data_IF_100572979288
#
_entry.id   IF_100572979288
#
_cell.length_a   1.000
_cell.length_b   1.000
_cell.length_c   1.000
_cell.angle_alpha   90.00
_cell.angle_beta   90.00
_cell.angle_gamma   90.00
#
_symmetry.space_group_name_H-M   'P 1'
#
loop_
_entity.id
_entity.type
_entity.pdbx_description
1 polymer ?
#
# COMPACT_ATOMS: atom_id res chain seq x y z
N UNK A 1 -11.86 -21.79 11.43
CA UNK A 1 -11.62 -21.09 10.32
C UNK A 1 -10.80 -20.08 10.89
N UNK A 2 -9.47 -20.18 10.25
CA UNK A 2 -8.07 -18.99 10.50
C UNK A 2 -7.97 -18.05 9.51
N UNK A 3 -7.96 -17.09 9.94
CA UNK A 3 -8.45 -15.73 9.34
C UNK A 3 -6.95 -15.24 8.96
N UNK A 4 -7.23 -14.64 7.15
CA UNK A 4 -5.98 -13.34 6.75
C UNK A 4 -6.13 -12.35 7.53
N UNK A 5 -7.30 -11.77 8.42
CA UNK A 5 -6.96 -10.55 9.53
C UNK A 5 -8.18 -11.09 10.78
N UNK A 6 -7.44 -10.42 11.71
CA UNK A 6 -7.78 -10.89 13.62
C UNK A 6 -8.28 -9.51 13.67
N UNK A 7 -9.40 -9.10 13.40
CA UNK A 7 -9.67 -7.65 14.43
C UNK A 7 -10.21 -7.70 15.48
N UNK A 8 -10.91 -8.87 15.85
CA UNK A 8 -11.67 -9.10 17.60
C UNK A 8 -10.16 -9.49 18.28
N UNK A 9 -9.41 -10.14 18.22
CA UNK A 9 -8.00 -10.01 19.16
C UNK A 9 -6.96 -8.55 18.85
N UNK A 10 -7.37 -8.01 17.54
CA UNK A 10 -6.42 -6.39 17.48
C UNK A 10 -7.06 -5.67 18.57
N UNK A 11 -8.81 -5.38 18.76
CA UNK A 11 -9.47 -5.21 19.33
C UNK A 11 -8.96 -5.18 21.12
N UNK A 12 -8.62 -6.19 21.25
CA UNK A 12 -8.26 -6.76 22.76
C UNK A 12 -6.67 -5.60 22.91
N UNK A 13 -6.04 -5.47 22.28
CA UNK A 13 -4.88 -4.98 22.44
C UNK A 13 -5.11 -3.39 22.50
N UNK A 14 -5.71 -2.56 21.72
CA UNK A 14 -6.15 -1.26 21.54
C UNK A 14 -7.35 -0.47 21.82
N UNK A 15 -8.10 -1.37 22.63
CA UNK A 15 -9.80 -0.82 23.38
C UNK A 15 -9.62 0.23 23.92
N UNK A 16 -8.61 0.25 24.92
CA UNK A 16 -8.15 0.86 26.27
C UNK A 16 -7.80 2.06 25.86
N UNK A 17 -6.64 2.40 25.00
CA UNK A 17 -6.54 3.61 24.49
C UNK A 17 -7.33 4.28 23.36
N UNK A 18 -7.95 3.59 22.85
CA UNK A 18 -8.97 4.02 21.79
C UNK A 18 -10.10 4.46 22.57
N UNK A 19 -10.48 3.72 23.30
CA UNK A 19 -11.61 4.68 24.36
C UNK A 19 -11.07 5.39 25.53
N UNK A 20 -9.89 5.65 25.52
CA UNK A 20 -9.68 6.73 26.40
C UNK A 20 -9.05 8.20 25.50
N UNK A 21 -8.95 7.79 23.86
CA UNK A 21 -8.54 9.14 23.12
C UNK A 21 -10.09 9.33 23.23
N UNK A 22 -10.98 8.47 22.39
CA UNK A 22 -12.55 9.29 22.25
C UNK A 22 -13.35 9.69 23.33
N UNK A 23 -12.78 9.47 24.53
CA UNK A 23 -13.50 10.34 25.81
C UNK A 23 -12.68 11.74 25.33
N UNK A 24 -11.28 12.04 25.39
CA UNK A 24 -10.81 13.31 25.62
C UNK A 24 -11.13 14.27 23.91
N UNK A 25 -11.21 13.69 22.56
CA UNK A 25 -11.60 14.32 21.62
C UNK A 25 -13.29 14.74 22.06
N UNK A 26 -13.90 14.28 22.89
CA UNK A 26 -15.63 14.95 23.57
C UNK A 26 -15.30 15.63 24.19
N UNK A 27 -14.16 15.36 25.51
CA UNK A 27 -14.22 16.85 26.10
C UNK A 27 -13.58 17.94 25.97
N UNK A 28 -13.02 17.72 24.78
CA UNK A 28 -12.06 18.79 24.16
C UNK A 28 -12.98 19.74 23.03
N UNK A 29 -14.08 18.92 22.44
CA UNK A 29 -15.05 19.70 21.75
C UNK A 29 -14.43 19.66 20.26
N UNK A 30 -12.85 18.85 19.80
CA UNK A 30 -12.49 19.00 18.57
C UNK A 30 -12.22 17.47 17.89
N UNK A 31 -12.72 17.49 16.63
CA UNK A 31 -13.07 16.30 16.56
C UNK A 31 -12.18 15.65 15.19
N UNK A 32 -12.08 16.66 14.09
CA UNK A 32 -11.38 16.43 13.09
C UNK A 32 -9.84 17.92 13.27
N UNK A 33 -8.65 17.78 12.69
CA UNK A 33 -7.27 18.04 12.10
C UNK A 33 -6.95 18.58 13.32
N UNK A 34 -6.69 18.25 14.63
CA UNK A 34 -6.14 18.59 16.05
C UNK A 34 -4.97 18.22 17.26
N UNK A 35 -5.42 17.85 18.16
CA UNK A 35 -4.41 17.31 18.66
C UNK A 35 -3.88 15.62 17.94
N UNK A 36 -4.61 15.10 18.35
CA UNK A 36 -4.29 13.25 17.74
C UNK A 36 -3.61 13.24 16.37
N UNK A 37 -4.58 14.04 15.59
CA UNK A 37 -3.66 13.96 14.57
C UNK A 37 -2.50 14.63 14.15
N UNK A 38 -2.14 16.09 14.76
CA UNK A 38 -1.02 16.34 15.08
C UNK A 38 0.11 15.89 15.65
N UNK A 39 -0.27 14.83 16.56
CA UNK A 39 0.99 13.77 17.03
C UNK A 39 1.17 12.81 15.67
N UNK A 40 0.12 12.46 15.24
CA UNK A 40 0.33 11.09 14.48
C UNK A 40 1.80 12.10 13.00
N UNK A 41 0.76 13.29 12.89
CA UNK A 41 2.01 14.01 11.55
C UNK A 41 3.30 14.37 12.19
N UNK A 42 3.47 14.45 13.76
CA UNK A 42 4.92 14.44 13.86
C UNK A 42 5.91 13.31 14.25
N UNK A 43 5.28 12.56 14.81
CA UNK A 43 5.39 10.96 14.66
C UNK A 43 5.96 10.35 13.22
N UNK A 44 5.01 10.60 12.04
CA UNK A 44 5.38 10.34 11.13
C UNK A 44 6.52 10.85 10.22
N UNK A 45 6.89 11.80 10.40
CA UNK A 45 7.86 13.09 10.31
C UNK A 45 9.35 12.30 10.71
N UNK A 46 9.14 11.84 11.98
CA UNK A 46 9.98 11.22 12.67
C UNK A 46 10.62 9.77 12.04
N UNK A 47 9.83 9.40 12.02
CA UNK A 47 10.00 8.03 11.31
C UNK A 47 10.52 7.77 10.21
N UNK A 48 10.30 8.46 9.25
CA UNK A 48 10.32 8.51 7.68
C UNK A 48 11.52 9.89 7.73
N UNK A 49 12.11 10.69 8.13
CA UNK A 49 12.87 11.24 8.32
C UNK A 49 12.46 12.48 7.07
N UNK A 50 11.15 12.65 6.79
CA UNK A 50 10.58 13.81 5.99
C UNK A 50 10.48 15.05 7.06
N UNK A 51 10.38 15.94 6.22
CA UNK A 51 9.88 17.80 6.75
C UNK A 51 8.66 18.18 6.85
N UNK A 52 7.84 17.26 5.83
CA UNK A 52 6.30 17.11 5.85
C UNK A 52 5.60 16.01 6.24
N UNK A 53 4.28 16.00 6.83
CA UNK A 53 3.30 15.06 6.88
C UNK A 53 2.15 15.53 6.89
N UNK A 54 1.59 15.16 6.33
CA UNK A 54 -0.23 15.69 6.21
C UNK A 54 -1.23 14.00 5.56
N UNK A 55 -1.81 13.97 6.95
CA UNK A 55 -3.18 12.87 6.95
C UNK A 55 -4.47 13.47 6.43
N UNK A 56 -4.69 12.34 5.94
CA UNK A 56 -6.23 12.28 4.52
C UNK A 56 -6.99 11.21 4.94
N UNK A 57 -7.84 11.39 4.18
CA UNK A 57 -9.06 10.26 4.37
C UNK A 57 -8.81 9.04 4.12
N UNK A 58 -7.66 8.73 2.96
CA UNK A 58 -7.56 7.56 2.47
C UNK A 58 -5.96 7.45 1.09
N UNK A 59 -5.47 6.17 1.18
CA UNK A 59 -4.07 6.59 0.42
C UNK A 59 -4.53 6.52 -0.88
N UNK A 60 -5.83 6.32 -1.44
CA UNK A 60 -6.33 6.92 -2.67
C UNK A 60 -6.73 8.69 -2.60
N UNK A 61 -6.92 9.16 -1.63
CA UNK A 61 -6.63 10.63 -1.71
C UNK A 61 -5.19 11.02 -1.48
N UNK A 62 -4.55 10.52 -0.88
CA UNK A 62 -2.81 10.55 -0.70
C UNK A 62 -2.15 10.34 -2.22
N UNK A 63 -2.66 9.59 -2.93
CA UNK A 63 -2.23 9.72 -4.71
C UNK A 63 -2.88 10.90 -5.26
N UNK A 64 -3.90 11.00 -5.23
CA UNK A 64 -5.05 11.44 -6.19
C UNK A 64 -4.37 13.24 -5.84
N UNK A 65 -4.67 13.57 -4.12
CA UNK A 65 -3.76 14.99 -3.77
C UNK A 65 -2.58 15.37 -4.37
N UNK A 66 -1.36 14.44 -4.64
CA UNK A 66 -0.01 14.40 -4.73
C UNK A 66 -0.11 14.42 -6.14
N UNK A 67 -1.06 13.92 -7.16
CA UNK A 67 -0.90 13.89 -8.73
C UNK A 67 -1.30 15.88 -8.90
N UNK A 68 -2.02 16.42 -8.05
CA UNK A 68 -2.79 17.32 -8.48
C UNK A 68 -1.80 18.57 -8.06
N UNK A 69 -1.72 18.08 -6.79
CA UNK A 69 -0.45 19.25 -6.29
C UNK A 69 0.55 18.98 -7.18
N UNK A 70 1.34 18.43 -8.08
CA UNK A 70 2.01 18.89 -9.18
C UNK A 70 1.76 18.72 -10.13
N UNK A 71 0.36 19.88 -10.25
CA UNK A 71 -0.64 19.83 -11.57
C UNK A 71 -0.69 19.02 -12.22
N UNK A 72 -0.85 17.67 -12.22
CA UNK A 72 -0.88 16.37 -12.81
C UNK A 72 -2.78 16.45 -13.14
N UNK A 73 -3.29 15.96 -13.78
CA UNK A 73 -4.90 15.96 -13.93
C UNK A 73 -5.46 15.56 -15.12
N UNK A 74 -6.18 16.25 -15.97
CA UNK A 74 -7.17 15.81 -16.98
C UNK A 74 -6.37 16.08 -17.98
N UNK A 75 -5.66 14.48 -18.80
CA UNK A 75 -5.56 14.38 -20.23
C UNK A 75 -3.56 14.12 -19.76
N UNK A 76 -3.09 14.97 -18.32
CA UNK A 76 -2.06 13.78 -18.53
C UNK A 76 -1.94 12.54 -18.44
N UNK A 77 -0.86 12.19 -18.50
CA UNK A 77 -0.06 10.88 -18.79
C UNK A 77 0.58 10.42 -17.62
N UNK A 78 0.39 9.13 -16.70
CA UNK A 78 0.78 8.53 -15.25
C UNK A 78 1.34 7.06 -15.77
N UNK A 79 2.80 7.10 -15.60
CA UNK A 79 3.16 5.25 -15.59
C UNK A 79 2.57 4.91 -14.47
N UNK A 80 1.98 3.65 -14.38
CA UNK A 80 1.64 2.88 -13.20
C UNK A 80 1.94 1.69 -13.81
N UNK A 81 2.16 0.92 -13.02
CA UNK A 81 2.37 -0.50 -13.21
C UNK A 81 0.80 -1.38 -13.47
N UNK A 82 0.94 -2.50 -14.20
CA UNK A 82 0.17 -2.69 -14.58
C UNK A 82 -0.74 -4.02 -14.05
N UNK A 83 0.05 -4.33 -12.20
CA UNK A 83 -0.56 -5.03 -11.58
C UNK A 83 -0.35 -4.14 -10.26
N UNK A 84 -1.48 -3.99 -9.36
CA UNK A 84 -1.46 -3.54 -8.25
C UNK A 84 -2.86 -3.44 -7.58
N UNK A 85 -2.58 -2.92 -6.01
CA UNK A 85 -4.00 -2.75 -5.83
C UNK A 85 -4.86 -1.59 -6.77
N UNK A 86 -6.11 -2.03 -6.65
CA UNK A 86 -6.92 -1.21 -7.67
C UNK A 86 -7.23 0.40 -6.94
N UNK A 87 -6.51 0.70 -6.76
CA UNK A 87 -6.56 1.87 -5.75
C UNK A 87 -5.67 3.15 -6.38
N UNK A 88 -4.54 2.23 -6.33
CA UNK A 88 -3.14 2.74 -7.56
C UNK A 88 -3.72 3.31 -8.89
N UNK A 89 -4.83 2.53 -9.49
CA UNK A 89 -4.93 2.73 -10.70
C UNK A 89 -6.21 3.78 -11.00
N UNK A 90 -7.39 3.35 -9.96
CA UNK A 90 -8.76 4.36 -9.62
C UNK A 90 -8.23 5.63 -9.27
N UNK A 91 -7.19 5.62 -8.76
CA UNK A 91 -6.78 7.12 -7.99
C UNK A 91 -5.98 8.40 -9.12
N UNK A 92 -5.50 7.43 -10.27
CA UNK A 92 -5.33 7.99 -11.37
C UNK A 92 -6.13 8.42 -12.88
N UNK A 93 -7.00 7.52 -12.57
CA UNK A 93 -8.77 7.80 -13.83
C UNK A 93 -9.54 8.66 -13.04
N UNK A 94 -10.01 9.26 -11.83
CA UNK A 94 -11.06 9.65 -10.97
C UNK A 94 -10.77 10.84 -11.72
N UNK A 95 -9.45 11.68 -11.36
CA UNK A 95 -8.74 12.42 -12.27
C UNK A 95 -8.45 13.12 -13.63
N UNK A 96 -8.90 12.20 -14.30
CA UNK A 96 -8.99 12.19 -15.78
C UNK A 96 -7.23 12.23 -16.02
N UNK A 97 -6.54 11.52 -15.16
CA UNK A 97 -5.33 11.18 -16.02
C UNK A 97 -5.34 10.03 -16.92
N UNK A 98 -4.12 9.60 -18.01
CA UNK A 98 -4.40 8.39 -18.92
C UNK A 98 -3.45 7.88 -18.64
N UNK A 99 -3.42 6.21 -17.52
CA UNK A 99 -2.69 5.66 -16.96
C UNK A 99 -2.09 4.66 -18.83
N UNK A 100 -0.67 4.84 -18.26
CA UNK A 100 0.55 4.50 -19.56
C UNK A 100 1.21 3.04 -18.55
N UNK A 101 1.00 1.98 -18.83
CA UNK A 101 0.98 0.86 -18.21
C UNK A 101 2.64 0.23 -18.64
N UNK A 102 2.98 0.10 -17.04
CA UNK A 102 4.17 -0.84 -16.95
C UNK A 102 4.29 -2.32 -16.72
N UNK A 103 4.96 -2.84 -17.26
CA UNK A 103 4.90 -4.27 -17.00
C UNK A 103 5.15 -4.44 -15.08
N UNK A 104 5.31 -5.61 -14.81
CA UNK A 104 6.18 -6.02 -13.63
C UNK A 104 7.03 -7.01 -13.74
N UNK A 105 7.73 -7.08 -12.43
CA UNK A 105 9.10 -7.65 -12.32
C UNK A 105 8.86 -9.19 -11.75
N UNK A 106 9.45 -10.21 -11.94
CA UNK A 106 9.32 -11.52 -10.87
C UNK A 106 8.99 -11.14 -9.27
N UNK A 107 9.03 -10.33 -8.48
CA UNK A 107 8.67 -9.53 -7.55
C UNK A 107 7.15 -8.98 -7.63
N UNK A 108 6.15 -8.65 -8.18
CA UNK A 108 5.54 -7.89 -8.45
C UNK A 108 5.17 -6.36 -8.43
N UNK A 109 6.52 -5.80 -8.82
CA UNK A 109 6.67 -4.45 -8.79
C UNK A 109 7.25 -4.08 -10.28
N UNK A 110 7.29 -3.04 -10.57
CA UNK A 110 7.32 -2.23 -11.74
C UNK A 110 8.87 -3.07 -12.33
N UNK A 111 8.88 -2.91 -13.97
CA UNK A 111 10.05 -4.21 -14.23
C UNK A 111 10.65 -2.94 -14.68
N UNK A 112 12.12 -3.00 -14.68
CA UNK A 112 13.13 -1.77 -15.10
C UNK A 112 13.18 -1.52 -16.32
N UNK A 113 13.26 -3.03 -16.76
CA UNK A 113 13.72 -3.03 -18.16
C UNK A 113 12.29 -2.55 -19.09
N UNK A 114 11.04 -2.89 -19.25
CA UNK A 114 9.93 -2.41 -19.46
C UNK A 114 9.77 -0.36 -19.14
N UNK A 115 10.30 -0.19 -17.90
CA UNK A 115 10.11 1.71 -17.39
C UNK A 115 11.13 2.06 -18.20
N UNK A 116 12.11 1.50 -18.58
CA UNK A 116 12.70 2.63 -19.61
C UNK A 116 12.35 2.59 -21.24
N UNK A 117 11.58 1.59 -21.73
CA UNK A 117 10.78 1.47 -23.34
C UNK A 117 9.93 2.51 -22.73
N UNK A 118 9.62 3.25 -22.03
CA UNK A 118 8.11 4.17 -21.95
C UNK A 118 9.26 5.89 -21.78
N UNK A 119 10.24 6.09 -22.02
CA UNK A 119 10.67 7.32 -21.74
C UNK A 119 10.36 7.90 -22.81
N UNK A 120 10.10 8.08 -23.68
CA UNK A 120 9.33 8.27 -24.73
C UNK A 120 7.58 8.90 -24.35
N UNK A 121 7.15 8.38 -23.86
CA UNK A 121 5.54 8.51 -23.66
C UNK A 121 4.82 9.70 -23.25
N UNK A 122 5.77 10.84 -23.08
CA UNK A 122 4.85 12.14 -22.44
C UNK A 122 4.69 11.90 -21.01
N UNK A 123 4.40 10.77 -20.19
CA UNK A 123 4.14 10.93 -19.37
C UNK A 123 4.34 12.00 -17.90
N UNK A 124 3.82 12.51 -17.26
CA UNK A 124 4.18 13.62 -16.54
C UNK A 124 4.57 12.86 -14.87
N UNK A 125 4.24 12.15 -14.48
CA UNK A 125 4.53 11.28 -13.50
C UNK A 125 5.03 9.29 -13.39
N UNK A 126 5.68 9.13 -12.60
CA UNK A 126 5.78 7.58 -12.14
C UNK A 126 5.25 7.44 -10.95
N UNK A 127 3.99 6.66 -11.30
CA UNK A 127 3.44 6.29 -9.53
C UNK A 127 4.07 4.66 -9.22
N UNK A 128 4.90 4.56 -8.95
CA UNK A 128 5.85 3.11 -7.94
C UNK A 128 4.90 2.34 -6.79
N UNK A 129 4.98 1.23 -7.27
CA UNK A 129 3.88 0.58 -5.55
C UNK A 129 4.73 -0.54 -5.54
N UNK A 130 4.97 -0.27 -4.13
CA UNK A 130 5.52 -1.26 -3.23
C UNK A 130 4.45 -2.20 -2.88
N UNK A 131 4.78 -3.87 -3.08
CA UNK A 131 3.83 -4.80 -2.83
C UNK A 131 4.35 -5.89 -1.69
N UNK A 132 2.99 -6.49 -1.15
CA UNK A 132 3.09 -7.91 -0.14
C UNK A 132 3.95 -7.30 1.08
N UNK A 133 4.76 -5.78 0.97
CA UNK A 133 5.33 -5.65 1.77
C UNK A 133 7.01 -5.91 2.25
N UNK A 134 7.05 -5.65 0.63
CA UNK A 134 8.77 -5.65 -0.46
C UNK A 134 8.40 -3.92 -0.93
N UNK A 135 9.14 -3.16 -1.02
CA UNK A 135 9.83 -2.13 -1.54
C UNK A 135 10.13 -2.35 -3.01
N UNK A 136 9.79 -1.86 -4.09
CA UNK A 136 10.28 -1.47 -5.37
C UNK A 136 11.66 -0.88 -5.08
N UNK A 137 12.50 -0.93 -6.86
CA UNK A 137 14.10 -0.56 -6.70
C UNK A 137 13.92 1.17 -7.33
N UNK A 138 13.78 1.59 -5.81
CA UNK A 138 13.92 2.97 -5.76
C UNK A 138 14.97 3.67 -6.93
N UNK A 139 16.38 3.42 -6.78
CA UNK A 139 17.73 3.68 -7.72
C UNK A 139 17.02 4.14 -9.07
N UNK A 140 17.18 3.18 -9.78
CA UNK A 140 16.22 3.25 -11.03
C UNK A 140 15.37 4.09 -11.04
N UNK A 141 13.81 3.75 -10.69
CA UNK A 141 12.84 4.97 -10.59
C UNK A 141 13.43 6.06 -10.97
N UNK A 142 14.04 6.59 -9.74
CA UNK A 142 14.24 7.98 -9.56
C UNK A 142 15.78 8.67 -10.85
N UNK A 143 15.86 7.97 -10.88
CA UNK A 143 17.09 8.57 -12.54
C UNK A 143 16.39 8.36 -13.60
N UNK A 144 15.17 7.32 -13.90
CA UNK A 144 14.33 7.90 -14.76
C UNK A 144 13.73 8.80 -15.11
N UNK A 145 13.06 8.93 -13.27
CA UNK A 145 11.92 10.01 -13.53
C UNK A 145 13.04 11.58 -13.66
N UNK A 146 13.86 11.80 -12.74
CA UNK A 146 15.08 12.93 -13.25
C UNK A 146 15.45 13.04 -14.91
N UNK A 147 15.76 12.02 -15.49
CA UNK A 147 16.18 11.76 -17.02
C UNK A 147 14.81 12.37 -17.96
N UNK A 148 13.74 12.27 -17.37
CA UNK A 148 12.41 12.59 -18.28
C UNK A 148 11.82 13.41 -17.51
N UNK A 149 12.35 14.05 -17.30
CA UNK A 149 11.52 15.79 -16.19
C UNK A 149 10.01 15.21 -15.35
N UNK A 150 10.54 14.13 -14.93
CA UNK A 150 9.03 13.56 -14.17
C UNK A 150 9.14 13.30 -12.81
N UNK A 151 7.99 13.46 -12.18
CA UNK A 151 7.41 13.23 -10.26
C UNK A 151 7.62 12.10 -10.14
N UNK A 152 8.60 11.29 -9.18
CA UNK A 152 8.37 10.36 -9.11
C UNK A 152 7.39 10.40 -7.38
N UNK A 153 6.47 9.25 -7.05
CA UNK A 153 5.45 9.15 -6.66
C UNK A 153 5.92 7.48 -6.06
N UNK A 154 6.15 7.52 -4.51
CA UNK A 154 5.60 6.23 -4.12
C UNK A 154 5.00 6.22 -3.42
N UNK A 155 3.92 4.58 -4.24
CA UNK A 155 3.23 4.18 -2.95
C UNK A 155 3.29 3.34 -1.93
N UNK A 156 3.77 3.73 -1.12
CA UNK A 156 4.00 3.18 0.14
C UNK A 156 2.76 1.97 0.92
N UNK A 157 1.84 2.26 0.42
CA UNK A 157 1.04 1.97 1.15
C UNK A 157 0.44 0.27 1.79
N UNK A 158 1.56 -0.75 1.28
CA UNK A 158 1.80 -1.87 1.73
C UNK A 158 3.45 -1.97 1.96
N UNK A 159 4.47 -1.26 1.69
CA UNK A 159 5.87 -1.12 2.20
C UNK A 159 5.92 -0.42 3.30
N UNK A 160 5.32 0.12 3.62
CA UNK A 160 5.54 0.90 4.94
C UNK A 160 6.33 0.54 5.57
N UNK A 161 7.64 1.24 6.25
CA UNK A 161 9.05 0.41 6.82
C UNK A 161 9.37 -0.48 6.35
N UNK A 162 9.18 -1.19 5.18
CA UNK A 162 10.27 -1.68 4.47
C UNK A 162 11.35 -1.19 4.28
N UNK A 163 12.55 -2.05 4.16
CA UNK A 163 13.73 -1.15 3.74
C UNK A 163 14.44 -1.72 2.74
N UNK A 164 14.30 0.06 1.73
CA UNK A 164 15.42 -0.49 0.06
C UNK A 164 17.06 -0.35 1.28
N UNK A 165 17.41 -1.46 0.43
CA UNK A 165 19.03 -1.23 0.54
C UNK A 165 19.33 -0.97 2.12
N UNK A 166 18.77 -0.86 3.60
CA UNK A 166 19.00 -0.56 4.44
C UNK A 166 18.38 1.47 4.51
N UNK A 167 17.50 2.20 4.05
CA UNK A 167 16.92 3.33 3.85
C UNK A 167 15.40 2.81 4.16
N UNK A 168 15.10 3.39 4.94
CA UNK A 168 13.36 3.26 4.79
C UNK A 168 12.66 4.01 4.06
N UNK A 169 11.66 3.06 3.24
CA UNK A 169 11.07 2.91 1.66
C UNK A 169 10.04 4.52 1.92
N UNK A 170 9.86 4.66 2.93
CA UNK A 170 9.54 6.33 3.14
C UNK A 170 10.04 7.57 2.86
N UNK A 171 11.01 7.44 3.00
CA UNK A 171 12.31 8.95 2.48
C UNK A 171 12.68 9.05 1.32
N UNK A 172 12.42 7.61 0.59
CA UNK A 172 12.24 7.79 -0.92
C UNK A 172 11.01 7.94 -1.97
N UNK A 173 11.57 8.45 -2.95
CA UNK A 173 10.58 9.26 -3.58
C UNK A 173 10.39 10.77 -3.29
N UNK A 174 10.28 11.28 -4.42
CA UNK A 174 9.50 13.00 -4.56
C UNK A 174 8.26 13.39 -3.38
N UNK A 175 7.35 12.65 -3.49
CA UNK A 175 6.32 12.43 -2.87
C UNK A 175 6.06 10.57 -2.29
N UNK A 176 5.56 10.74 -0.99
CA UNK A 176 5.07 9.06 -0.58
C UNK A 176 3.75 9.55 0.04
N UNK A 177 2.85 7.86 -0.45
CA UNK A 177 2.05 7.85 -0.42
C UNK A 177 1.46 7.03 0.84
N UNK A 178 0.63 6.86 1.80
CA UNK A 178 0.20 6.11 2.81
C UNK A 178 -1.00 5.28 2.97
N UNK A 179 -1.02 4.35 3.06
CA UNK A 179 -2.49 3.96 3.80
C UNK A 179 -2.76 3.66 5.37
N UNK A 180 -3.81 3.83 6.01
CA UNK A 180 -3.80 3.01 7.17
C UNK A 180 -4.88 2.60 7.17
N UNK A 181 -5.47 1.37 6.19
CA UNK A 181 -6.85 0.66 5.74
C UNK A 181 -6.65 -0.44 6.97
N UNK A 182 -7.32 -0.92 7.14
CA UNK A 182 -7.90 -2.30 8.04
C UNK A 182 -6.81 -2.88 8.03
N UNK A 183 -6.48 -3.43 6.74
CA UNK A 183 -5.20 -4.13 6.81
C UNK A 183 -3.73 -3.95 6.27
N UNK A 184 -3.67 -2.48 7.11
CA UNK A 184 -2.11 -1.98 6.70
C UNK A 184 -0.71 -2.43 8.22
N UNK A 185 0.13 -2.02 7.50
CA UNK A 185 1.16 -2.09 9.04
C UNK A 185 0.29 -1.43 10.37
N UNK A 186 0.19 -0.08 9.86
CA UNK A 186 -0.79 0.41 11.51
C UNK A 186 -2.36 0.88 10.86
N UNK A 187 -3.33 -0.39 11.40
CA UNK A 187 -4.40 -0.15 10.92
C UNK A 187 -5.30 0.53 11.74
N UNK A 188 -6.07 0.99 10.98
CA UNK A 188 -7.24 1.64 11.75
C UNK A 188 -8.66 1.12 11.23
N UNK A 189 -10.13 1.24 11.63
CA UNK A 189 -11.51 0.65 11.10
C UNK A 189 -11.58 1.72 10.33
N UNK A 190 -11.67 1.20 8.84
CA UNK A 190 -12.25 1.65 7.62
C UNK A 190 -10.94 2.23 6.75
N UNK A 191 -10.37 3.47 6.35
CA UNK A 191 -9.56 3.89 5.49
C UNK A 191 -9.04 5.15 6.21
N UNK A 192 -7.91 6.13 6.17
CA UNK A 192 -6.62 6.83 6.54
C UNK A 192 -5.80 6.65 5.68
N UNK A 193 -4.82 7.71 5.15
CA UNK A 193 -3.89 8.07 4.42
C UNK A 193 -2.73 9.15 4.98
N UNK A 194 -1.99 9.15 4.04
CA UNK A 194 -0.83 10.20 4.61
C UNK A 194 -0.23 10.34 3.76
N UNK A 195 0.44 12.28 3.40
CA UNK A 195 1.23 12.16 2.31
C UNK A 195 2.78 12.77 3.28
N UNK A 196 3.50 12.21 2.69
CA UNK A 196 4.97 13.06 3.03
C UNK A 196 5.46 13.56 2.11
N UNK A 197 6.21 14.46 2.22
CA UNK A 197 7.27 15.32 1.45
C UNK A 197 8.60 16.00 1.91
N UNK A 198 9.27 16.65 1.13
CA UNK A 198 10.19 17.72 1.94
C UNK A 198 9.94 18.67 1.26
N UNK A 199 8.97 18.79 0.12
CA UNK A 199 9.10 20.23 -0.65
C UNK A 199 7.65 20.87 -0.01
N UNK A 200 8.06 22.21 0.64
CA UNK A 200 6.73 22.98 1.33
C UNK A 200 5.40 23.61 -0.06
N UNK A 201 5.89 23.89 -0.89
CA UNK A 201 4.83 23.91 -2.37
C UNK A 201 3.67 23.07 -1.98
N UNK A 202 4.37 21.69 -2.32
CA UNK A 202 3.98 20.45 -2.48
C UNK A 202 2.98 19.99 -0.89
N UNK A 203 3.47 20.76 -0.55
CA UNK A 203 2.97 20.33 1.31
C UNK A 203 1.64 21.29 1.50
N UNK A 204 2.29 22.27 1.04
CA UNK A 204 0.50 24.04 0.97
C UNK A 204 -0.40 23.45 -0.13
N UNK A 205 0.15 23.16 -1.20
CA UNK A 205 -0.68 22.18 -2.13
C UNK A 205 -1.93 20.72 -1.50
N UNK A 206 -0.91 20.15 -1.24
CA UNK A 206 -1.98 18.97 -0.86
C UNK A 206 -2.91 19.42 0.76
N UNK A 207 -2.26 20.25 1.36
CA UNK A 207 -3.19 21.15 2.83
C UNK A 207 -4.06 21.89 1.89
N UNK A 208 -4.13 22.67 1.21
CA UNK A 208 -5.50 23.28 0.31
C UNK A 208 -6.18 22.47 -0.42
N UNK A 209 -5.89 21.25 -1.03
CA UNK A 209 -6.46 20.08 -1.75
C UNK A 209 -7.48 19.86 -0.69
N UNK A 210 -6.94 19.07 0.29
CA UNK A 210 -7.41 18.03 1.03
C UNK A 210 -8.64 19.36 2.08
N UNK A 211 -8.56 20.45 1.78
CA UNK A 211 -9.68 21.50 2.60
C UNK A 211 -10.53 21.90 1.51
N UNK A 212 -10.84 21.27 0.47
CA UNK A 212 -11.69 21.78 -0.50
C UNK A 212 -10.87 22.89 -1.27
N UNK A 213 -10.25 22.69 -1.52
CA UNK A 213 -9.32 23.80 -2.23
C UNK A 213 -9.51 25.59 -1.50
N UNK A 214 -9.66 25.44 -0.25
CA UNK A 214 -9.23 26.63 0.28
C UNK A 214 -8.49 26.34 1.26
N UNK A 215 -7.63 27.83 1.26
CA UNK A 215 -6.42 27.68 2.33
C UNK A 215 -6.81 28.44 3.78
N UNK A 216 -7.92 28.40 4.05
CA UNK A 216 -8.78 28.87 5.22
C UNK A 216 -10.41 28.73 4.77
N UNK A 217 -11.00 28.99 6.17
CA UNK A 217 -12.23 28.68 6.41
C UNK A 217 -13.05 30.08 5.32
N UNK A 218 -12.62 31.74 5.33
CA UNK A 218 -12.72 32.96 5.36
C UNK A 218 -11.95 33.29 3.88
N UNK A 219 -11.33 32.14 3.16
CA UNK A 219 -10.44 33.17 2.01
C UNK A 219 -11.15 32.32 0.82
N UNK A 220 -11.48 32.50 -0.48
CA UNK A 220 -12.07 32.18 -1.80
C UNK A 220 -11.37 30.73 -1.93
N UNK A 221 -11.94 30.06 -2.99
CA UNK A 221 -11.27 28.81 -3.52
C UNK A 221 -10.08 28.90 -4.61
N UNK A 222 -8.97 28.36 -4.28
CA UNK A 222 -7.87 28.74 -5.07
C UNK A 222 -8.41 27.66 -6.22
N UNK A 223 -8.27 26.29 -5.68
CA UNK A 223 -8.68 24.98 -6.76
C UNK A 223 -9.94 24.06 -6.30
N UNK A 224 -10.05 23.52 -7.14
CA UNK A 224 -11.10 22.39 -6.70
C UNK A 224 -10.64 21.67 -5.58
N UNK A 225 -10.88 20.89 -4.63
CA UNK A 225 -10.37 20.12 -3.57
C UNK A 225 -10.92 19.32 -3.39
N UNK A 226 -10.90 18.52 -2.02
CA UNK A 226 -11.58 17.40 -1.33
C UNK A 226 -11.80 17.43 0.23
N UNK A 227 -13.29 17.32 0.47
CA UNK A 227 -13.35 17.08 1.91
C UNK A 227 -12.63 15.97 3.06
N UNK A 228 -11.33 16.02 2.76
CA UNK A 228 -10.37 15.07 3.16
C UNK A 228 -9.41 15.51 4.22
N UNK A 229 -10.52 15.89 5.36
CA UNK A 229 -9.92 16.51 6.38
C UNK A 229 -9.28 15.24 6.92
N UNK A 230 -8.26 14.67 7.74
CA UNK A 230 -8.42 13.75 8.91
C UNK A 230 -9.11 13.79 10.38
N UNK A 231 -9.70 12.64 10.47
CA UNK A 231 -10.19 12.72 11.77
C UNK A 231 -9.46 12.11 12.95
N UNK A 232 -10.12 12.80 14.10
CA UNK A 232 -9.30 12.53 15.48
C UNK A 232 -9.69 11.54 15.82
N UNK A 233 -10.94 10.53 15.65
CA UNK A 233 -10.81 8.75 16.02
C UNK A 233 -10.10 8.44 15.60
N UNK A 234 -9.42 8.82 14.07
CA UNK A 234 -8.81 7.56 13.24
C UNK A 234 -7.21 7.83 13.87
N UNK A 235 -6.69 9.36 13.96
CA UNK A 235 -5.75 9.29 14.82
C UNK A 235 -5.47 8.83 16.08
N UNK A 236 -6.53 8.82 16.83
CA UNK A 236 -6.08 7.88 18.05
C UNK A 236 -6.24 6.17 17.82
N UNK A 237 -6.84 5.82 16.75
CA UNK A 237 -6.41 4.25 16.63
C UNK A 237 -5.27 4.13 16.30
N UNK A 238 -4.13 5.02 15.59
CA UNK A 238 -2.91 5.11 14.71
C UNK A 238 -1.95 5.23 16.02
N UNK A 239 -2.68 6.12 16.93
CA UNK A 239 -1.31 6.16 17.85
C UNK A 239 -1.69 5.09 19.07
N UNK A 240 -2.72 4.49 19.44
CA UNK A 240 -2.80 3.10 19.84
C UNK A 240 -2.46 1.85 19.60
N UNK A 241 -2.96 1.76 17.79
CA UNK A 241 -1.94 0.58 17.11
C UNK A 241 -0.57 0.94 16.71
N UNK A 242 0.00 1.95 16.96
CA UNK A 242 1.29 2.25 16.99
C UNK A 242 2.52 1.62 17.98
N UNK A 243 2.03 1.50 19.21
CA UNK A 243 2.22 0.95 20.36
C UNK A 243 2.63 -0.60 20.31
N UNK A 244 1.97 -0.86 19.71
CA UNK A 244 2.50 -2.39 19.17
C UNK A 244 2.83 -2.98 18.08
N UNK A 245 3.03 -1.87 17.09
CA UNK A 245 3.82 -2.08 15.76
C UNK A 245 4.68 -3.37 15.55
N UNK A 246 5.31 -2.70 16.79
CA UNK A 246 7.16 -3.50 15.88
C UNK A 246 7.06 -5.31 16.81
N UNK A 247 6.06 -5.54 18.07
CA UNK A 247 5.68 -6.77 18.65
C UNK A 247 4.67 -7.25 17.45
N UNK A 248 3.78 -6.70 16.33
CA UNK A 248 3.09 -7.40 15.35
C UNK A 248 3.78 -7.40 14.31
N UNK A 249 4.61 -6.37 13.70
CA UNK A 249 5.86 -6.59 12.65
C UNK A 249 6.74 -7.92 12.92
N UNK A 250 7.06 -7.93 14.25
CA UNK A 250 8.09 -9.36 14.20
C UNK A 250 7.37 -10.60 14.31
N UNK A 251 6.49 -10.45 15.03
CA UNK A 251 5.61 -11.60 14.65
C UNK A 251 5.01 -11.99 13.25
N UNK A 252 4.64 -11.25 12.26
CA UNK A 252 4.77 -11.83 11.32
C UNK A 252 5.54 -11.97 10.40
N UNK A 253 6.96 -11.22 10.51
CA UNK A 253 8.43 -11.54 9.61
C UNK A 253 8.74 -13.10 10.95
N UNK A 254 8.66 -13.39 11.90
CA UNK A 254 8.18 -14.84 11.97
C UNK A 254 7.56 -16.32 11.66
N UNK A 255 6.02 -15.42 11.47
CA UNK A 255 5.35 -16.55 10.72
C UNK A 255 5.51 -16.71 9.08
N UNK A 256 6.55 -15.48 8.19
CA UNK A 256 6.68 -15.80 6.89
C UNK A 256 7.61 -16.81 6.99
N UNK A 257 9.02 -16.97 8.31
CA UNK A 257 9.92 -17.53 8.54
C UNK A 257 9.77 -18.75 8.55
N UNK A 258 8.28 -19.26 9.37
CA UNK A 258 7.76 -20.70 8.89
C UNK A 258 7.12 -20.99 7.88
N UNK A 259 6.92 -20.15 7.48
CA UNK A 259 6.01 -20.32 5.89
C UNK A 259 7.11 -20.96 5.25
N UNK A 260 7.93 -20.17 4.63
CA UNK A 260 9.57 -20.25 3.92
C UNK A 260 10.45 -21.98 4.27
N UNK A 261 10.71 -22.22 5.52
CA UNK A 261 11.03 -23.33 5.76
C UNK A 261 10.03 -24.38 5.28
N UNK A 262 8.69 -24.27 5.72
CA UNK A 262 7.45 -25.15 5.45
C UNK A 262 7.71 -25.66 3.81
N UNK A 263 7.53 -24.79 3.18
CA UNK A 263 7.35 -24.66 1.37
C UNK A 263 8.56 -24.67 0.78
N UNK A 264 9.83 -24.88 1.23
CA UNK A 264 11.05 -24.44 0.52
C UNK A 264 11.02 -26.28 0.00
N UNK A 265 11.45 -25.97 -1.33
CA UNK A 265 11.35 -27.04 -2.86
C UNK A 265 9.83 -27.75 -2.61
N UNK A 266 8.63 -26.95 -2.19
CA UNK A 266 7.25 -28.01 -2.78
C UNK A 266 6.00 -26.68 -2.95
N UNK A 267 6.15 -25.42 -2.41
CA UNK A 267 5.33 -24.78 -3.02
C UNK A 267 6.55 -23.16 -3.59
N UNK A 268 5.89 -22.98 -4.98
CA UNK A 268 6.77 -22.02 -5.16
C UNK A 268 5.82 -20.27 -4.69
N UNK A 269 6.63 -19.63 -3.71
CA UNK A 269 6.46 -18.41 -2.93
C UNK A 269 6.88 -17.56 -3.43
N UNK A 270 5.93 -16.22 -3.71
CA UNK A 270 6.44 -14.95 -4.57
C UNK A 270 8.17 -14.75 -3.94
N UNK A 271 9.21 -14.22 -4.41
CA UNK A 271 10.51 -14.13 -3.82
C UNK A 271 10.38 -12.66 -3.97
N UNK A 272 10.99 -12.45 -2.69
CA UNK A 272 11.62 -10.81 -2.14
C UNK A 272 12.73 -10.61 -3.13
N UNK A 273 13.05 -8.84 -3.53
CA UNK A 273 13.95 -9.22 -3.76
C UNK A 273 15.05 -8.80 -3.01
N UNK A 274 16.38 -9.30 -3.20
CA UNK A 274 17.58 -8.51 -2.17
C UNK A 274 17.62 -7.26 -2.07
N UNK A 275 17.42 -6.26 -2.75
CA UNK A 275 17.32 -4.66 -2.02
C UNK A 275 16.39 -4.33 -1.16
N UNK A 276 15.31 -4.91 -1.17
CA UNK A 276 14.20 -5.30 0.28
C UNK A 276 14.54 -5.79 1.22
N UNK A 277 14.13 -5.41 2.36
CA UNK A 277 13.83 -5.98 3.50
C UNK A 277 12.37 -5.84 3.45
N UNK A 278 11.57 -7.66 3.73
CA UNK A 278 10.66 -7.28 3.70
C UNK A 278 9.81 -6.81 5.39
N UNK A 279 8.16 -5.64 4.89
CA UNK A 279 8.31 -5.73 6.30
C UNK A 279 6.83 -6.87 7.43
N UNK A 280 6.80 -7.69 6.43
CA UNK A 280 6.01 -8.67 7.45
C UNK A 280 4.45 -8.31 6.73
N UNK A 281 4.15 -7.20 5.62
CA UNK A 281 2.78 -7.15 5.33
C UNK A 281 1.85 -8.21 4.76
N UNK A 282 2.41 -9.10 3.67
CA UNK A 282 1.52 -10.22 2.98
C UNK A 282 2.34 -10.96 2.32
N UNK A 283 1.90 -12.23 2.99
CA UNK A 283 2.72 -13.97 2.44
C UNK A 283 1.64 -14.05 1.42
N UNK A 284 2.67 -14.53 0.34
CA UNK A 284 2.26 -14.61 -1.12
C UNK A 284 2.69 -15.93 -1.80
N UNK A 285 2.05 -17.13 -1.95
CA UNK A 285 2.29 -17.94 -2.80
C UNK A 285 1.89 -17.79 -4.13
N UNK A 286 2.46 -18.69 -4.99
CA UNK A 286 2.45 -18.48 -6.66
C UNK A 286 1.57 -20.14 -7.18
N UNK A 287 0.60 -20.01 -7.18
CA UNK A 287 0.20 -21.38 -7.45
C UNK A 287 -0.21 -21.73 -9.09
N UNK A 288 -0.94 -22.87 -9.77
CA UNK A 288 -1.02 -23.01 -11.00
C UNK A 288 -2.94 -22.33 -11.27
N UNK A 289 -3.33 -22.39 -10.38
CA UNK A 289 -5.31 -22.30 -10.26
C UNK A 289 -5.00 -21.36 -8.96
N UNK A 290 -5.19 -19.81 -8.77
CA UNK A 290 -5.30 -19.77 -7.58
C UNK A 290 -7.34 -19.51 -7.49
N UNK A 291 -7.69 -19.85 -8.03
CA UNK A 291 -8.98 -19.68 -8.13
C UNK A 291 -9.58 -21.13 -7.27
N UNK A 292 -9.38 -21.60 -7.99
CA UNK A 292 -9.21 -23.35 -6.90
C UNK A 292 -8.69 -23.78 -5.96
N UNK A 293 -7.63 -23.05 -5.46
CA UNK A 293 -6.44 -23.29 -4.16
C UNK A 293 -7.47 -22.01 -3.33
N UNK A 294 -7.77 -21.11 -3.66
CA UNK A 294 -8.67 -20.30 -2.72
C UNK A 294 -10.20 -20.95 -2.16
N UNK A 295 -10.76 -21.50 -2.86
CA UNK A 295 -11.73 -22.39 -2.76
C UNK A 295 -11.97 -23.50 -1.64
N UNK A 296 -10.76 -24.22 -2.13
CA UNK A 296 -10.01 -25.59 -1.51
C UNK A 296 -9.80 -25.31 -0.23
N UNK A 297 -8.79 -24.48 -0.27
CA UNK A 297 -8.49 -23.65 0.95
C UNK A 297 -9.43 -23.31 2.28
N UNK A 298 -10.32 -22.31 1.80
CA UNK A 298 -11.57 -21.84 2.60
C UNK A 298 -12.38 -23.15 2.69
N UNK A 299 -12.55 -23.75 2.23
CA UNK A 299 -13.36 -25.13 2.21
C UNK A 299 -12.33 -25.91 3.61
N UNK A 300 -11.16 -26.35 3.54
CA UNK A 300 -10.36 -26.08 4.71
C UNK A 300 -10.10 -25.62 6.04
N UNK A 301 -10.73 -24.25 5.95
CA UNK A 301 -10.84 -23.23 7.48
C UNK A 301 -9.96 -22.67 7.05
N UNK A 302 -8.73 -22.05 5.76
CA UNK A 302 -7.96 -21.23 5.96
C UNK A 302 -8.31 -20.13 5.20
N UNK A 303 -8.83 -18.79 5.62
CA UNK A 303 -9.48 -17.49 5.07
C UNK A 303 -8.15 -17.12 4.06
N UNK A 304 -7.65 -16.69 2.74
CA UNK A 304 -6.72 -16.40 1.59
C UNK A 304 -7.89 -15.27 1.01
N UNK A 305 -6.44 -14.37 0.44
CA UNK A 305 -6.97 -13.22 -0.36
C UNK A 305 -6.35 -13.22 -1.78
N UNK A 306 -6.94 -12.68 -2.56
CA UNK A 306 -6.53 -12.53 -4.24
C UNK A 306 -6.50 -11.75 -4.60
N UNK A 307 -5.14 -11.35 -4.28
CA UNK A 307 -4.10 -10.21 -4.56
C UNK A 307 -3.31 -10.16 -5.89
N UNK A 308 -3.72 -9.76 -7.01
CA UNK A 308 -4.88 -9.07 -7.42
C UNK A 308 -5.94 -9.60 -8.67
N UNK A 309 -6.74 -9.40 -8.88
CA UNK A 309 -7.41 -10.09 -10.17
C UNK A 309 -7.46 -9.59 -11.36
N UNK A 310 -6.83 -8.12 -11.85
CA UNK A 310 -7.40 -7.58 -12.55
C UNK A 310 -5.66 -7.13 -12.75
N UNK A 311 -5.68 -7.32 -14.56
CA UNK A 311 -4.80 -6.82 -15.29
C UNK A 311 -4.86 -5.43 -16.14
N UNK A 312 -4.44 -4.63 -15.01
CA UNK A 312 -5.16 -3.03 -15.44
C UNK A 312 -5.72 -2.41 -16.76
N UNK A 313 -4.09 -3.39 -17.98
CA UNK A 313 -4.68 -2.97 -19.01
C UNK A 313 -5.50 -3.71 -20.33
N UNK A 314 -6.63 -4.58 -19.63
CA UNK A 314 -7.15 -4.99 -19.71
C UNK A 314 -8.64 -4.95 -19.47
N UNK A 315 -8.85 -3.87 -18.83
CA UNK A 315 -10.39 -3.16 -17.93
C UNK A 315 -10.77 -2.50 -19.31
N UNK A 316 -11.75 -2.43 -19.07
CA UNK A 316 -12.40 -2.09 -20.32
C UNK A 316 -12.74 -0.46 -20.67
N UNK A 317 -12.54 0.35 -19.42
CA UNK A 317 -12.32 1.85 -19.28
C UNK A 317 -10.83 2.27 -19.21
N UNK A 318 -9.96 1.26 -19.74
CA UNK A 318 -8.24 1.48 -19.77
C UNK A 318 -7.94 2.24 -21.12
N UNK A 319 -7.22 3.35 -21.37
CA UNK A 319 -6.68 3.10 -23.13
C UNK A 319 -6.03 1.37 -23.15
N UNK A 320 -6.74 0.86 -24.54
CA UNK A 320 -6.21 0.19 -25.40
C UNK A 320 -4.38 0.08 -25.70
N UNK A 321 -3.35 -0.21 -25.00
CA UNK A 321 -2.03 -0.24 -25.47
C UNK A 321 -1.58 -0.89 -26.53
N UNK A 322 -2.29 -2.02 -26.86
CA UNK A 322 -2.19 -2.66 -28.17
C UNK A 322 -0.89 -3.80 -27.72
N UNK A 323 -0.72 -4.05 -26.27
CA UNK A 323 1.08 -4.53 -25.72
C UNK A 323 -0.11 -5.60 -25.05
N UNK A 324 1.08 -6.50 -24.55
CA UNK A 324 0.91 -7.74 -23.67
C UNK A 324 1.56 -7.35 -22.30
N UNK A 325 1.27 -7.92 -21.43
CA UNK A 325 1.91 -8.07 -19.79
C UNK A 325 1.80 -9.35 -19.74
N UNK A 326 3.02 -10.31 -19.71
CA UNK A 326 2.57 -11.55 -19.27
C UNK A 326 3.09 -11.93 -17.93
N UNK A 327 3.86 -10.87 -17.42
CA UNK A 327 3.90 -11.48 -16.03
C UNK A 327 3.03 -10.66 -15.08
N UNK A 328 2.57 -9.31 -15.71
CA UNK A 328 0.91 -9.11 -14.93
C UNK A 328 0.11 -10.18 -15.02
N UNK A 329 -0.39 -10.84 -16.61
CA UNK A 329 -1.47 -11.95 -16.53
C UNK A 329 -0.91 -13.23 -15.40
N UNK A 330 0.27 -13.64 -15.24
CA UNK A 330 0.67 -14.67 -14.05
C UNK A 330 0.40 -14.28 -13.43
N UNK A 331 0.40 -12.85 -12.74
CA UNK A 331 0.48 -12.74 -11.07
C UNK A 331 -1.26 -12.69 -11.06
N UNK A 332 -1.96 -12.15 -12.11
CA UNK A 332 -3.17 -12.56 -11.97
C UNK A 332 -3.81 -13.49 -11.69
N UNK A 333 -3.45 -14.64 -12.13
CA UNK A 333 -3.48 -15.94 -12.03
C UNK A 333 -2.91 -16.66 -11.21
N UNK A 334 -2.18 -16.77 -11.01
CA UNK A 334 -1.52 -17.24 -10.10
C UNK A 334 -1.02 -16.63 -8.27
N UNK A 335 -1.14 -15.48 -8.21
CA UNK A 335 -0.58 -15.01 -6.67
C UNK A 335 -1.84 -15.09 -6.47
N UNK A 336 -1.77 -15.69 -4.87
CA UNK A 336 -2.69 -15.51 -3.91
C UNK A 336 -2.04 -15.82 -2.27
N UNK A 337 -2.64 -14.73 -1.65
CA UNK A 337 -2.24 -14.67 -0.18
C UNK A 337 -2.35 -15.79 1.11
N UNK A 338 -1.79 -15.78 1.68
CA UNK A 338 -2.12 -17.04 2.97
C UNK A 338 -1.88 -15.84 4.20
N UNK A 339 -3.07 -16.67 5.32
CA UNK A 339 -3.21 -15.58 6.36
C UNK A 339 -1.83 -15.81 7.00
N UNK A 340 -1.56 -14.04 7.44
CA UNK A 340 -0.06 -13.79 8.09
C UNK A 340 -0.55 -13.06 8.80
N UNK A 341 -1.35 -12.77 10.20
CA UNK A 341 -1.29 -11.86 10.86
C UNK A 341 -0.59 -12.12 12.47
N UNK A 342 -0.44 -10.94 12.84
CA UNK A 342 0.27 -11.28 14.09
C UNK A 342 -0.13 -12.18 15.41
N UNK A 343 -1.81 -12.49 15.41
CA UNK A 343 -2.47 -13.34 16.34
C UNK A 343 -2.32 -14.53 16.29
N UNK A 344 -2.01 -15.38 15.20
CA UNK A 344 -1.56 -16.21 14.66
C UNK A 344 -1.18 -17.14 15.66
N UNK A 345 -1.52 -18.41 16.28
CA UNK A 345 -0.79 -18.99 17.25
C UNK A 345 0.24 -20.12 16.17
N UNK A 346 1.28 -20.52 16.82
CA UNK A 346 2.17 -21.65 16.02
C UNK A 346 1.20 -22.74 15.40
N UNK A 347 0.07 -23.42 16.29
CA UNK A 347 -0.79 -24.56 16.29
C UNK A 347 -1.56 -23.84 14.56
N UNK A 348 -1.99 -22.22 14.79
CA UNK A 348 -2.78 -22.05 13.84
C UNK A 348 -1.84 -21.90 11.99
N UNK A 349 -0.42 -21.52 12.41
CA UNK A 349 0.47 -21.50 11.57
C UNK A 349 0.59 -23.22 10.56
N UNK A 350 0.99 -23.98 11.66
CA UNK A 350 1.13 -25.60 11.35
C UNK A 350 -0.08 -25.79 10.71
N UNK A 351 -1.30 -25.64 10.98
CA UNK A 351 -2.76 -26.11 10.07
C UNK A 351 -2.78 -25.16 8.91
N UNK A 352 -2.30 -23.14 8.52
CA UNK A 352 -2.28 -23.23 7.28
C UNK A 352 -1.15 -24.03 6.30
N UNK A 353 0.19 -24.43 7.02
CA UNK A 353 1.27 -24.99 6.23
C UNK A 353 0.49 -26.20 5.65
N UNK A 354 0.02 -27.24 6.96
CA UNK A 354 -0.97 -28.34 6.24
C UNK A 354 -1.65 -28.54 5.62
N UNK A 355 -2.54 -27.71 5.41
CA UNK A 355 -3.59 -26.99 3.96
C UNK A 355 -3.15 -27.34 2.76
N UNK A 356 -2.35 -25.61 2.62
CA UNK A 356 -1.39 -24.86 1.57
C UNK A 356 -1.16 -26.29 1.29
N UNK A 357 0.03 -27.11 1.53
CA UNK A 357 1.12 -28.32 1.12
C UNK A 357 -0.38 -29.61 0.28
N UNK A 358 -1.46 -30.00 1.20
CA UNK A 358 -1.87 -31.27 1.00
C UNK A 358 -2.96 -29.69 -0.69
N UNK A 359 -2.87 -29.15 -0.73
CA UNK A 359 -3.78 -28.43 -1.96
C UNK A 359 -3.31 -27.84 -3.15
N UNK A 360 -2.17 -27.49 -2.72
CA UNK A 360 -1.46 -26.45 -3.67
C UNK A 360 -0.30 -27.33 -4.04
N UNK A 361 0.10 -28.79 -3.49
CA UNK A 361 1.34 -29.38 -3.75
C UNK A 361 0.68 -30.15 -5.13
N UNK A 362 1.05 -29.85 -6.34
CA UNK A 362 1.08 -30.81 -7.17
C UNK A 362 1.56 -32.39 -7.30
N UNK A 363 0.73 -33.33 -7.20
CA UNK A 363 1.71 -34.82 -6.93
C UNK A 363 2.39 -34.40 -8.59
N UNK A 364 3.97 -34.80 -8.21
CA UNK A 364 4.91 -34.89 -9.29
C UNK A 364 4.10 -36.06 -10.50
N UNK A 365 3.39 -35.87 -11.63
CA UNK A 365 3.51 -37.02 -12.40
C UNK A 365 4.38 -37.79 -12.92
#
# INVERSE_FOLDING_TARGET
>A
MIKAHNFKRRWQDIKDDVLSGMEQIHINEKVVNAHFTSQVEEKLKQVSNRKYALLCRSGSHAITMSLLANNIGFGHKVIVPNYSCPATLSSVGVIGCVPVFCEIDQYGMMDQNHLQTLSGSGAKAVLATGLYGDTHNHAPIKSFCEDNNMVYINDAAQSQFALYEGTNSLELGDIVCMSFADNKAIPVVGTFGAVLTDDEILYEKVRVLRKNGKPSRLEDFEVAGFSSHPDEDKAVQILASWKHFDKWQQRKIQIGSMYNEAFKDKIAVRPSPNYSTWNGHKYAILVDDKFSAHKQLLEAGVETEQHYVDNFAKLSWTPDSGQEYPMSDKFVQQSLTIPNNPYMTDLEVEQVIEAVVNICVTPSS
#
